data_IF_508923123961
#
_entry.id   IF_508923123961
#
_cell.length_a   1.000
_cell.length_b   1.000
_cell.length_c   1.000
_cell.angle_alpha   90.00
_cell.angle_beta   90.00
_cell.angle_gamma   90.00
#
_symmetry.space_group_name_H-M   'P 1'
#
loop_
_entity.id
_entity.type
_entity.pdbx_description
1 polymer ?
#
# COMPACT_ATOMS: atom_id res chain seq x y z
N UNK A 1 26.52 7.47 3.09
CA UNK A 1 25.95 7.08 1.95
C UNK A 1 24.41 8.25 2.08
N UNK A 2 23.60 7.45 0.73
CA UNK A 2 22.35 8.77 1.13
C UNK A 2 21.27 7.66 1.11
N UNK A 3 20.42 8.03 2.48
CA UNK A 3 19.77 7.26 3.86
C UNK A 3 18.43 7.09 2.77
N UNK A 4 18.05 7.84 1.57
CA UNK A 4 17.28 7.22 0.50
C UNK A 4 17.30 6.08 -0.09
N UNK A 5 18.65 5.48 -0.58
CA UNK A 5 18.84 4.59 -1.10
C UNK A 5 19.29 3.53 -0.24
N UNK A 6 19.44 3.67 1.29
CA UNK A 6 19.77 2.42 1.94
C UNK A 6 18.94 1.37 2.15
N UNK A 7 19.84 0.00 2.18
CA UNK A 7 18.76 -1.09 2.62
C UNK A 7 18.69 -1.32 3.76
N UNK A 8 17.27 -1.89 4.31
CA UNK A 8 17.25 -1.61 5.65
C UNK A 8 16.46 -3.38 6.26
N UNK A 9 16.29 -3.56 7.17
CA UNK A 9 15.41 -4.98 7.57
C UNK A 9 14.57 -5.25 6.92
N UNK A 10 13.34 -4.11 6.62
CA UNK A 10 12.54 -4.42 5.87
C UNK A 10 12.56 -3.87 4.79
N UNK A 11 13.32 -3.12 4.37
CA UNK A 11 13.62 -2.50 2.59
C UNK A 11 14.50 -3.27 1.84
N UNK A 12 14.47 -4.91 2.34
CA UNK A 12 15.71 -5.99 2.17
C UNK A 12 15.94 -6.43 0.65
N UNK A 13 16.29 -5.49 0.18
CA UNK A 13 16.53 -5.64 -1.41
C UNK A 13 17.67 -6.54 -2.06
N UNK A 14 18.53 -6.42 -0.81
CA UNK A 14 19.22 -7.46 -1.29
C UNK A 14 19.16 -8.87 -1.75
N UNK A 15 18.04 -9.65 -1.07
CA UNK A 15 17.31 -10.69 -1.19
C UNK A 15 17.09 -11.05 -2.56
N UNK A 16 17.42 -12.32 -3.02
CA UNK A 16 17.22 -13.14 -4.20
C UNK A 16 16.08 -12.74 -5.06
N UNK A 17 14.91 -12.97 -4.33
CA UNK A 17 13.26 -12.71 -5.06
C UNK A 17 13.30 -11.48 -5.83
N UNK A 18 13.90 -10.30 -5.06
CA UNK A 18 13.70 -8.90 -5.39
C UNK A 18 15.00 -8.21 -6.59
N UNK A 19 16.06 -9.13 -6.28
CA UNK A 19 16.87 -8.95 -7.32
C UNK A 19 16.66 -9.73 -8.70
N UNK A 20 15.66 -11.05 -8.83
CA UNK A 20 15.23 -11.84 -9.72
C UNK A 20 13.91 -11.04 -10.23
N UNK A 21 13.42 -10.60 -9.72
CA UNK A 21 12.28 -9.80 -10.31
C UNK A 21 12.57 -8.73 -10.94
N UNK A 22 13.97 -7.65 -10.40
CA UNK A 22 14.60 -6.38 -11.21
C UNK A 22 15.41 -7.11 -12.82
N UNK A 23 15.77 -8.04 -12.43
CA UNK A 23 16.55 -8.76 -13.92
C UNK A 23 15.51 -9.55 -14.49
N UNK A 24 14.50 -9.82 -13.87
CA UNK A 24 13.13 -10.37 -15.26
C UNK A 24 12.62 -9.19 -15.94
N UNK A 25 12.05 -8.32 -14.95
CA UNK A 25 11.59 -7.03 -15.32
C UNK A 25 12.37 -5.55 -16.34
N UNK A 26 13.99 -5.84 -16.34
CA UNK A 26 15.19 -5.53 -16.80
C UNK A 26 14.94 -4.09 -16.32
N UNK A 27 14.30 -3.42 -15.16
CA UNK A 27 13.95 -2.18 -14.74
C UNK A 27 15.36 -1.03 -14.63
N UNK A 28 16.86 -2.13 -14.31
CA UNK A 28 17.53 -1.18 -14.84
C UNK A 28 18.35 -0.29 -15.95
N UNK A 29 17.55 -0.98 -16.72
CA UNK A 29 18.10 -0.70 -18.08
C UNK A 29 17.44 0.40 -18.93
N UNK A 30 15.95 1.00 -17.90
CA UNK A 30 15.22 2.07 -18.06
C UNK A 30 15.52 3.66 -17.77
N UNK A 31 15.00 4.32 -18.51
CA UNK A 31 14.84 5.79 -17.78
C UNK A 31 14.57 5.62 -16.36
N UNK A 32 14.75 6.76 -16.03
CA UNK A 32 13.99 7.15 -14.44
C UNK A 32 12.71 7.04 -14.42
N UNK A 33 11.76 8.31 -15.11
CA UNK A 33 10.80 7.90 -14.93
C UNK A 33 10.29 6.38 -15.36
N UNK A 34 10.63 5.91 -16.39
CA UNK A 34 10.30 4.11 -16.59
C UNK A 34 10.19 3.21 -15.46
N UNK A 35 11.32 3.64 -14.81
CA UNK A 35 11.88 2.85 -13.74
C UNK A 35 10.29 3.00 -12.66
N UNK A 36 10.16 3.99 -12.39
CA UNK A 36 9.13 4.80 -11.64
C UNK A 36 7.75 3.78 -11.85
N UNK A 37 7.36 4.43 -13.30
CA UNK A 37 6.22 4.13 -13.18
C UNK A 37 6.18 2.82 -13.77
N UNK A 38 6.44 2.13 -14.14
CA UNK A 38 6.74 0.32 -14.61
C UNK A 38 6.57 -0.13 -12.41
N UNK A 39 8.15 0.20 -12.13
CA UNK A 39 7.35 -0.27 -10.83
C UNK A 39 6.16 -0.40 -10.03
N UNK A 40 5.63 1.05 -10.28
CA UNK A 40 4.15 1.82 -9.84
C UNK A 40 3.19 0.89 -9.48
N UNK A 41 3.28 0.71 -11.04
CA UNK A 41 2.10 0.03 -12.01
C UNK A 41 2.55 -1.57 -11.44
N UNK A 42 3.71 -1.96 -11.45
CA UNK A 42 3.83 -3.76 -11.06
C UNK A 42 3.50 -3.90 -9.06
N UNK A 43 4.19 -3.24 -8.43
CA UNK A 43 3.51 -3.00 -7.25
C UNK A 43 1.76 -2.29 -7.29
N UNK A 44 1.23 -2.12 -7.92
CA UNK A 44 -0.17 -1.60 -8.17
C UNK A 44 -1.35 -2.93 -8.14
N UNK A 45 -0.74 -3.42 -9.37
CA UNK A 45 -1.74 -4.42 -9.95
C UNK A 45 -1.04 -6.00 -9.90
N UNK A 46 0.19 -6.48 -9.78
CA UNK A 46 0.85 -7.74 -10.06
C UNK A 46 1.11 -7.78 -8.40
N UNK A 47 0.54 -7.10 -7.52
CA UNK A 47 0.61 -7.11 -6.07
C UNK A 47 -0.63 -7.27 -5.14
N UNK A 48 -1.26 -7.89 -5.23
CA UNK A 48 -3.23 -7.90 -4.96
C UNK A 48 -3.52 -6.88 -3.81
N UNK A 49 -4.24 -6.51 -3.60
CA UNK A 49 -4.42 -5.78 -2.45
C UNK A 49 -5.28 -6.79 -1.33
N UNK A 50 -4.67 -6.84 -0.47
CA UNK A 50 -4.91 -7.46 0.87
C UNK A 50 -4.18 -7.19 1.90
N UNK A 51 -4.31 -8.38 3.27
CA UNK A 51 -4.59 -7.80 4.56
C UNK A 51 -3.06 -8.63 4.95
N UNK A 52 -2.21 -8.49 5.13
CA UNK A 52 -0.58 -9.58 5.39
C UNK A 52 -1.17 -10.02 7.10
N UNK A 53 -0.03 -10.57 7.50
CA UNK A 53 0.12 -10.90 9.01
C UNK A 53 0.35 -10.15 9.84
N UNK A 54 0.83 -9.08 9.26
CA UNK A 54 1.75 -7.83 10.29
C UNK A 54 2.39 -6.70 9.03
N UNK A 55 1.82 -5.61 9.96
CA UNK A 55 2.52 -4.20 8.85
C UNK A 55 4.17 -4.30 9.20
N UNK A 56 4.78 -4.72 9.62
CA UNK A 56 6.03 -5.22 9.51
C UNK A 56 6.86 -6.30 9.04
N UNK A 57 6.57 -6.33 8.20
CA UNK A 57 7.28 -7.22 7.21
C UNK A 57 8.35 -7.18 5.90
N UNK A 58 9.32 -8.11 5.91
CA UNK A 58 9.82 -7.70 4.85
C UNK A 58 9.48 -8.07 3.57
N UNK A 59 10.28 -6.86 2.66
CA UNK A 59 9.79 -6.54 0.80
C UNK A 59 9.98 -8.64 0.66
N UNK A 60 10.78 -8.70 0.57
CA UNK A 60 10.80 -9.99 0.13
C UNK A 60 9.45 -10.85 0.60
N UNK A 61 9.14 -10.87 1.92
CA UNK A 61 8.18 -11.54 2.02
C UNK A 61 6.76 -10.92 1.68
N UNK A 62 6.34 -9.70 1.89
CA UNK A 62 5.62 -8.78 0.82
C UNK A 62 5.11 -9.57 -0.44
N UNK A 63 6.62 -9.93 -1.28
CA UNK A 63 6.64 -9.88 -2.80
C UNK A 63 6.30 -11.76 -2.98
N UNK A 64 6.83 -12.44 -1.56
CA UNK A 64 6.52 -13.98 -1.39
C UNK A 64 4.34 -14.02 -1.44
N UNK A 65 4.28 -13.46 -0.96
CA UNK A 65 2.87 -13.20 -0.41
C UNK A 65 2.27 -13.12 -1.32
N UNK A 66 2.74 -12.54 -2.43
CA UNK A 66 1.61 -11.71 -3.62
C UNK A 66 0.57 -10.73 -3.29
N UNK A 67 0.36 -10.41 -2.22
CA UNK A 67 -0.73 -9.41 -1.98
C UNK A 67 0.09 -8.34 -0.78
N UNK A 68 -0.43 -7.23 -0.49
CA UNK A 68 -0.58 -6.55 0.51
C UNK A 68 -1.41 -5.56 0.38
N UNK A 69 -1.57 -4.45 2.17
CA UNK A 69 -2.00 -3.55 1.86
C UNK A 69 -0.74 -1.79 1.84
N UNK A 70 -1.32 -1.28 2.23
CA UNK A 70 -1.01 0.33 2.11
C UNK A 70 0.76 0.03 2.76
N UNK A 71 0.89 0.11 4.11
CA UNK A 71 2.41 -0.45 4.63
C UNK A 71 3.49 -1.51 3.90
N UNK A 72 2.57 -2.43 3.80
CA UNK A 72 3.33 -3.80 3.28
C UNK A 72 3.51 -3.68 1.76
N UNK A 73 2.70 -2.88 0.55
CA UNK A 73 2.91 -2.71 -0.39
C UNK A 73 4.34 -1.62 -0.24
N UNK A 74 4.10 -0.06 0.62
CA UNK A 74 5.26 0.64 0.53
C UNK A 74 6.19 0.15 0.83
N UNK A 75 6.28 -0.94 1.53
CA UNK A 75 7.50 -1.51 1.89
C UNK A 75 8.24 -1.87 0.94
N UNK A 76 7.46 -3.23 -0.31
CA UNK A 76 7.93 -3.40 -1.26
C UNK A 76 8.27 -2.60 -2.16
N UNK A 77 7.64 -1.15 -2.46
CA UNK A 77 7.23 -0.56 -3.54
C UNK A 77 8.98 0.39 -3.26
N UNK A 78 9.20 0.98 -2.15
CA UNK A 78 10.50 1.58 -1.47
C UNK A 78 11.05 0.54 -1.72
N UNK A 79 11.40 -1.14 -1.95
CA UNK A 79 12.67 -1.58 -1.80
C UNK A 79 13.19 -1.79 -3.29
N UNK A 80 12.14 -1.93 -4.46
CA UNK A 80 12.33 -1.93 -5.81
C UNK A 80 12.55 -0.66 -6.12
N UNK A 81 12.20 0.32 -5.78
CA UNK A 81 12.85 1.87 -6.36
C UNK A 81 14.34 1.94 -5.92
N UNK A 82 14.39 1.43 -4.60
CA UNK A 82 15.98 1.59 -3.89
C UNK A 82 16.81 0.72 -4.59
N UNK A 83 16.49 0.06 -4.93
CA UNK A 83 17.32 -1.15 -5.61
C UNK A 83 17.48 -1.13 -7.12
N UNK A 84 16.89 0.29 -7.86
CA UNK A 84 17.00 0.93 -9.20
C UNK A 84 17.68 2.06 -8.91
N UNK A 85 18.40 2.34 -7.36
CA UNK A 85 18.72 3.76 -7.51
C UNK A 85 18.08 5.09 -7.33
N UNK A 86 16.66 5.17 -6.88
CA UNK A 86 15.30 5.91 -7.30
C UNK A 86 15.35 6.45 -5.76
N UNK A 87 15.48 7.41 -5.15
CA UNK A 87 15.64 7.82 -4.44
C UNK A 87 13.68 7.95 -3.21
N UNK A 88 13.90 7.52 -2.17
CA UNK A 88 12.28 7.38 -1.84
C UNK A 88 12.33 7.72 -0.39
N UNK A 89 11.37 8.13 0.32
CA UNK A 89 10.79 8.00 1.81
C UNK A 89 9.76 7.78 2.09
N UNK A 90 9.00 7.73 3.19
CA UNK A 90 7.51 7.10 3.79
C UNK A 90 6.76 8.50 4.77
N UNK A 91 5.60 8.72 4.18
CA UNK A 91 5.30 9.57 5.02
C UNK A 91 4.14 8.71 5.83
N UNK A 92 4.40 9.13 7.20
CA UNK A 92 3.19 8.15 8.08
C UNK A 92 2.11 8.70 8.41
N UNK A 93 0.91 8.05 8.99
CA UNK A 93 -0.44 9.03 9.16
C UNK A 93 -1.33 7.51 10.00
N UNK A 94 -2.23 8.13 10.65
CA UNK A 94 -3.14 7.23 10.79
C UNK A 94 -4.54 7.74 9.84
N UNK A 95 -5.57 6.65 9.28
CA UNK A 95 -6.72 7.00 9.19
C UNK A 95 -7.70 6.41 9.65
N UNK A 96 -8.95 6.67 9.45
CA UNK A 96 -10.77 6.59 10.36
C UNK A 96 -10.77 5.14 9.93
N UNK A 97 -10.88 3.95 10.61
CA UNK A 97 -12.02 2.33 10.22
C UNK A 97 -12.89 2.65 9.32
N UNK A 98 -13.78 4.17 9.38
CA UNK A 98 -14.67 3.76 8.36
C UNK A 98 -13.68 3.23 6.52
N UNK A 99 -12.69 3.80 6.52
CA UNK A 99 -12.22 3.50 5.30
C UNK A 99 -11.95 1.72 5.25
N UNK A 100 -12.02 0.88 6.16
CA UNK A 100 -12.28 -0.81 6.19
C UNK A 100 -13.49 -1.29 5.96
N UNK A 101 -14.21 -0.35 6.47
CA UNK A 101 -15.73 -0.57 6.70
C UNK A 101 -16.38 -1.02 5.07
N UNK A 102 -16.77 -2.32 5.13
CA UNK A 102 -17.09 -3.14 4.07
C UNK A 102 -15.72 -4.26 3.23
N UNK A 103 -14.85 -3.88 3.89
CA UNK A 103 -13.81 -5.28 3.81
C UNK A 103 -13.50 -5.65 5.11
N UNK A 104 -13.74 -5.23 5.95
CA UNK A 104 -14.01 -5.96 7.36
C UNK A 104 -15.72 -5.63 7.76
N UNK A 105 -16.17 -6.86 8.12
CA UNK A 105 -17.56 -6.53 8.50
C UNK A 105 -18.28 -7.20 9.99
N UNK A 106 -19.22 -7.03 9.87
CA UNK A 106 -19.77 -7.25 11.58
C UNK A 106 -19.09 -7.02 12.77
N UNK A 107 -19.32 -7.60 13.79
CA UNK A 107 -17.99 -7.75 15.23
C UNK A 107 -17.11 -7.29 14.76
N UNK A 108 -15.98 -7.67 14.40
CA UNK A 108 -15.02 -7.52 13.78
C UNK A 108 -14.31 -6.19 13.71
N UNK A 109 -15.18 -5.37 12.62
CA UNK A 109 -15.15 -4.20 12.66
C UNK A 109 -15.60 -3.10 13.88
N UNK A 110 -16.34 -3.89 14.48
CA UNK A 110 -16.83 -2.68 15.83
C UNK A 110 -15.48 -3.19 16.67
N UNK A 111 -14.68 -3.80 16.92
CA UNK A 111 -13.54 -4.17 17.83
C UNK A 111 -12.08 -3.70 16.73
N UNK A 112 -12.07 -3.30 15.96
CA UNK A 112 -11.29 -2.57 14.83
C UNK A 112 -10.83 -1.46 15.91
N UNK A 113 -10.06 -0.51 16.18
CA UNK A 113 -8.98 0.87 15.98
C UNK A 113 -10.14 1.78 15.54
N UNK A 114 -10.24 3.03 16.25
CA UNK A 114 -10.51 3.68 15.43
C UNK A 114 -9.92 4.07 14.46
N UNK A 115 -8.88 4.69 15.00
CA UNK A 115 -7.75 4.88 14.08
C UNK A 115 -6.96 4.18 13.35
N UNK A 116 -5.87 3.78 12.12
CA UNK A 116 -5.51 2.80 11.62
C UNK A 116 -4.02 3.36 11.24
N UNK A 117 -3.00 2.56 11.64
CA UNK A 117 -1.47 3.10 11.46
C UNK A 117 -1.38 3.35 9.63
N UNK A 118 -1.04 3.95 9.07
CA UNK A 118 -1.15 4.10 7.46
C UNK A 118 0.03 5.21 6.76
N UNK A 119 0.20 4.61 5.79
CA UNK A 119 1.30 5.58 4.79
C UNK A 119 1.50 5.15 3.64
N UNK A 120 1.84 6.56 3.06
CA UNK A 120 2.55 6.81 1.46
C UNK A 120 3.74 6.77 1.34
N UNK A 121 4.23 6.34 0.34
CA UNK A 121 5.82 6.56 -0.40
C UNK A 121 5.54 7.96 -0.99
N UNK A 122 6.74 8.75 -0.80
CA UNK A 122 7.09 9.84 -1.63
C UNK A 122 8.22 9.77 -2.52
N UNK A 123 8.18 9.91 -3.56
CA UNK A 123 9.29 9.68 -4.49
C UNK A 123 10.08 10.92 -5.14
N UNK A 124 11.18 10.94 -5.01
CA UNK A 124 12.00 11.97 -5.73
C UNK A 124 12.51 12.20 -7.52
N UNK A 125 11.75 13.05 -7.88
CA UNK A 125 11.98 12.79 -9.81
C UNK A 125 12.27 14.20 -10.29
N UNK A 126 12.74 14.35 -10.85
CA UNK A 126 13.03 16.00 -11.54
C UNK A 126 12.81 16.78 -10.37
N UNK A 127 13.90 16.82 -9.59
CA UNK A 127 13.95 17.89 -8.44
C UNK A 127 12.73 18.02 -7.41
N UNK A 128 11.93 17.30 -7.01
CA UNK A 128 10.77 16.95 -6.73
C UNK A 128 10.40 15.65 -5.96
N UNK A 129 9.35 16.02 -4.94
CA UNK A 129 9.08 15.01 -4.20
C UNK A 129 7.60 14.60 -4.55
N UNK A 130 6.83 13.45 -5.37
CA UNK A 130 5.80 13.07 -5.53
C UNK A 130 5.09 12.12 -4.59
N UNK A 131 3.78 12.07 -4.10
CA UNK A 131 3.36 11.71 -2.90
C UNK A 131 2.54 10.52 -3.93
N UNK A 132 2.93 9.30 -3.44
CA UNK A 132 2.62 8.05 -4.32
C UNK A 132 1.29 6.97 -3.71
N UNK A 133 0.12 7.12 -3.04
CA UNK A 133 -0.99 6.65 -2.61
C UNK A 133 -1.47 5.94 -3.37
N UNK A 134 -1.55 5.64 -4.72
CA UNK A 134 -2.68 5.40 -5.47
C UNK A 134 -2.15 3.85 -5.82
N UNK A 135 -0.99 3.26 -5.74
CA UNK A 135 -0.51 1.64 -5.83
C UNK A 135 -1.06 1.28 -5.08
N UNK A 136 -2.20 1.63 -3.73
CA UNK A 136 -2.69 0.80 -2.99
C UNK A 136 -3.80 -0.82 -3.29
N UNK A 137 -4.17 -0.26 -4.09
CA UNK A 137 -5.82 -1.05 -4.62
C UNK A 137 -5.60 -1.40 -6.23
N UNK A 138 -4.98 -2.67 -6.85
CA UNK A 138 -5.12 -3.17 -7.94
C UNK A 138 -6.38 -2.65 -8.84
N UNK A 139 -6.09 -2.10 -9.85
CA UNK A 139 -6.73 -1.56 -10.96
C UNK A 139 -8.24 -2.75 -11.19
N UNK A 140 -7.83 -4.17 -11.04
CA UNK A 140 -8.99 -5.22 -10.79
C UNK A 140 -10.00 -5.52 -9.53
N UNK A 141 -9.19 -4.86 -8.74
CA UNK A 141 -10.45 -4.54 -7.72
C UNK A 141 -10.67 -3.26 -7.47
N UNK A 142 -10.70 -2.36 -7.61
CA UNK A 142 -11.13 -1.30 -7.73
C UNK A 142 -12.54 -0.96 -9.08
N UNK A 143 -12.27 -1.28 -9.69
CA UNK A 143 -12.61 -1.62 -11.42
C UNK A 143 -14.28 -1.83 -10.68
N UNK A 144 -13.90 -3.34 -10.12
CA UNK A 144 -15.25 -4.04 -9.43
C UNK A 144 -15.85 -3.64 -8.37
N UNK A 145 -15.26 -2.91 -7.15
CA UNK A 145 -15.76 -2.20 -6.58
C UNK A 145 -16.70 -1.31 -7.17
N UNK A 146 -15.74 -0.23 -8.15
CA UNK A 146 -16.90 0.86 -8.81
C UNK A 146 -17.95 0.29 -9.54
N UNK A 147 -18.51 -0.90 -10.22
CA UNK A 147 -19.12 -1.23 -10.90
C UNK A 147 -19.68 -1.87 -9.73
N UNK A 148 -19.71 -2.29 -8.59
CA UNK A 148 -21.13 -2.82 -7.38
C UNK A 148 -21.37 -1.50 -6.88
N UNK A 149 -20.82 -0.14 -6.96
CA UNK A 149 -21.38 1.31 -6.67
C UNK A 149 -21.40 2.16 -7.56
N UNK A 150 -21.90 1.45 -9.09
CA UNK A 150 -21.83 2.52 -9.77
C UNK A 150 -22.64 3.54 -9.70
N UNK A 151 -23.94 3.78 -9.14
CA UNK A 151 -24.76 5.18 -8.79
C UNK A 151 -23.60 6.41 -7.74
N UNK A 152 -22.66 5.81 -7.49
CA UNK A 152 -22.30 6.88 -6.03
C UNK A 152 -20.86 7.34 -7.56
N UNK A 153 -21.07 8.69 -7.82
CA UNK A 153 -20.95 9.73 -8.21
C UNK A 153 -19.55 10.81 -7.73
N UNK A 154 -19.86 10.80 -6.59
CA UNK A 154 -19.05 12.19 -5.76
C UNK A 154 -18.12 11.08 -4.73
N UNK A 155 -18.23 11.66 -3.29
CA UNK A 155 -17.02 10.76 -2.47
C UNK A 155 -17.47 9.51 -2.09
N UNK A 156 -16.43 8.61 -1.78
CA UNK A 156 -16.68 7.48 -1.28
C UNK A 156 -15.82 7.09 -0.21
N UNK A 157 -16.38 6.53 0.74
CA UNK A 157 -15.51 5.74 2.00
C UNK A 157 -15.68 4.50 2.72
N UNK A 158 -15.09 3.54 2.59
CA UNK A 158 -15.01 1.93 2.65
C UNK A 158 -14.13 1.06 1.65
N UNK A 159 -14.23 0.18 2.14
CA UNK A 159 -13.75 -1.19 1.45
C UNK A 159 -12.23 -0.28 0.76
N UNK A 160 -11.62 -0.55 1.35
CA UNK A 160 -10.26 0.81 1.40
C UNK A 160 -9.94 1.57 0.32
N UNK A 161 -10.89 2.26 0.38
CA UNK A 161 -11.00 3.81 -0.18
C UNK A 161 -11.43 5.07 0.63
N UNK A 162 -11.01 6.43 0.68
CA UNK A 162 -11.56 7.45 0.47
C UNK A 162 -11.05 8.28 -0.28
N UNK A 163 -12.09 8.74 -1.14
CA UNK A 163 -11.77 9.91 -2.32
C UNK A 163 -12.92 11.12 -2.15
N UNK A 164 -12.79 12.10 -2.73
CA UNK A 164 -14.13 12.97 -3.71
C UNK A 164 -14.21 12.53 -4.71
N UNK A 165 -13.68 12.03 -5.55
CA UNK A 165 -14.23 11.17 -6.71
C UNK A 165 -14.07 9.86 -6.91
N UNK A 166 -14.93 9.18 -6.34
CA UNK A 166 -14.83 7.71 -6.72
C UNK A 166 -14.89 6.72 -8.36
N UNK A 167 -15.06 7.37 -9.35
CA UNK A 167 -14.91 7.01 -10.65
C UNK A 167 -13.82 7.33 -11.22
N UNK A 168 -13.44 8.87 -10.58
CA UNK A 168 -11.92 9.16 -11.67
C UNK A 168 -10.62 9.32 -10.43
N UNK A 169 -10.37 8.43 -9.41
CA UNK A 169 -9.54 8.69 -8.07
C UNK A 169 -8.49 8.94 -9.34
N UNK A 170 -6.71 9.90 -8.84
CA UNK A 170 -6.23 10.30 -9.81
C UNK A 170 -4.72 9.05 -9.16
N UNK A 171 -5.11 7.82 -9.50
CA UNK A 171 -4.43 6.77 -9.39
C UNK A 171 -3.04 6.35 -10.58
N UNK A 172 -2.95 6.94 -11.50
CA UNK A 172 -2.18 6.58 -12.57
C UNK A 172 -1.24 8.18 -12.38
N UNK A 173 0.13 7.12 -12.34
CA UNK A 173 1.42 8.24 -12.47
C UNK A 173 1.57 8.87 -13.49
N UNK A 174 2.32 10.06 -13.64
CA UNK A 174 2.43 10.34 -14.62
C UNK A 174 2.89 11.89 -14.21
N UNK A 175 4.39 12.04 -13.51
CA UNK A 175 4.24 13.33 -12.83
C UNK A 175 3.83 13.73 -11.60
N UNK A 176 2.38 13.12 -11.26
CA UNK A 176 1.88 13.81 -10.85
C UNK A 176 1.57 12.86 -9.39
N UNK A 177 0.72 13.54 -8.40
CA UNK A 177 0.89 13.08 -6.66
C UNK A 177 -0.24 12.02 -7.01
N UNK A 178 -0.38 10.65 -6.55
CA UNK A 178 -1.34 9.84 -7.01
C UNK A 178 -2.05 9.69 -5.37
N UNK A 179 -3.44 9.37 -5.00
CA UNK A 179 -4.23 9.28 -4.29
C UNK A 179 -5.70 8.22 -3.96
N UNK A 180 -5.62 7.59 -3.20
CA UNK A 180 -6.89 6.70 -3.17
C UNK A 180 -7.34 6.72 -1.47
N UNK A 181 -6.71 6.93 -1.03
CA UNK A 181 -7.22 6.82 0.90
C UNK A 181 -6.81 8.09 1.49
N UNK A 182 -6.10 9.15 0.83
CA UNK A 182 -6.03 10.93 1.11
C UNK A 182 -7.21 10.87 2.09
N UNK A 183 -8.36 10.96 1.76
CA UNK A 183 -9.50 11.47 2.74
C UNK A 183 -10.13 10.91 3.94
N UNK A 184 -9.47 9.82 4.19
CA UNK A 184 -9.50 9.17 5.44
C UNK A 184 -8.48 9.51 6.71
N UNK A 185 -7.74 10.46 6.43
CA UNK A 185 -6.01 11.03 7.30
C UNK A 185 -6.71 11.65 8.67
N UNK A 186 -6.14 11.29 9.60
CA UNK A 186 -6.93 11.65 10.76
C UNK A 186 -5.91 12.36 11.80
N UNK A 187 -4.34 11.83 11.37
CA UNK A 187 -2.93 12.07 12.28
C UNK A 187 -1.98 12.50 11.11
N UNK A 188 -1.15 13.44 10.97
CA UNK A 188 -0.03 13.18 10.26
C UNK A 188 0.91 13.26 11.44
N UNK A 189 2.11 12.39 10.68
CA UNK A 189 3.12 11.82 12.08
C UNK A 189 4.40 12.44 11.07
N UNK A 190 4.06 12.79 9.34
CA UNK A 190 5.03 13.42 8.84
C UNK A 190 6.07 12.37 8.35
N UNK A 191 7.09 12.64 8.12
CA UNK A 191 8.34 12.31 7.10
C UNK A 191 8.93 11.01 8.16
N UNK A 192 9.50 10.36 7.04
CA UNK A 192 10.74 9.34 7.73
C UNK A 192 11.39 8.65 6.68
N UNK A 193 12.72 8.19 7.12
CA UNK A 193 13.84 7.85 5.94
C UNK A 193 13.10 6.39 5.66
N UNK A 194 12.66 5.40 6.83
CA UNK A 194 12.28 4.59 5.97
C UNK A 194 11.45 3.95 7.24
N UNK A 195 10.81 2.58 6.23
CA UNK A 195 9.56 2.02 7.32
C UNK A 195 9.89 1.50 8.73
N UNK A 196 10.99 1.17 8.66
CA UNK A 196 11.70 0.21 9.94
C UNK A 196 11.62 1.28 10.84
N UNK A 197 12.26 2.79 10.94
CA UNK A 197 11.98 3.65 11.93
C UNK A 197 10.26 4.30 11.98
N UNK A 198 9.74 4.26 11.20
CA UNK A 198 8.48 4.77 11.13
C UNK A 198 7.84 3.79 12.10
N UNK A 199 7.42 2.09 11.69
CA UNK A 199 7.16 1.65 12.22
C UNK A 199 7.53 0.77 13.82
N UNK A 200 8.46 1.60 13.83
CA UNK A 200 9.30 1.22 15.17
C UNK A 200 8.77 2.44 16.59
N UNK A 201 8.33 3.85 15.58
CA UNK A 201 7.88 4.21 16.24
C UNK A 201 6.17 4.80 16.53
N UNK A 202 5.72 4.27 15.56
CA UNK A 202 4.25 4.15 15.18
C UNK A 202 3.97 2.73 14.08
N UNK A 203 3.19 1.81 15.58
CA UNK A 203 2.60 0.66 15.08
C UNK A 203 1.48 0.32 15.82
N UNK A 204 0.41 -0.66 14.66
CA UNK A 204 -0.88 -0.44 15.56
C UNK A 204 -0.75 -1.07 16.67
N UNK A 205 -1.49 -0.59 17.58
CA UNK A 205 -1.33 -1.08 19.20
C UNK A 205 -2.29 -1.91 19.08
N UNK A 206 -2.08 -3.15 19.41
CA UNK A 206 -2.66 -4.56 19.42
C UNK A 206 -2.65 -5.69 21.18
N UNK A 207 -3.20 -5.77 21.89
CA UNK A 207 -2.62 -7.04 22.69
C UNK A 207 -2.21 -8.29 22.04
N UNK A 208 -1.57 -9.12 22.52
CA UNK A 208 -1.19 -10.18 22.24
C UNK A 208 -2.18 -11.33 21.63
N UNK A 209 -3.55 -11.32 21.97
CA UNK A 209 -5.05 -12.19 21.62
C UNK A 209 -5.38 -11.76 20.65
N UNK A 210 -5.10 -10.24 20.31
CA UNK A 210 -6.40 -9.62 19.24
C UNK A 210 -5.30 -9.74 18.11
N UNK A 211 -3.77 -9.67 18.30
CA UNK A 211 -2.60 -10.11 17.11
C UNK A 211 -3.03 -11.34 16.65
N UNK A 212 -3.12 -12.30 17.49
CA UNK A 212 -3.50 -13.67 17.06
C UNK A 212 -4.55 -13.73 16.51
N UNK A 213 -5.44 -13.61 17.07
CA UNK A 213 -6.78 -13.46 16.41
C UNK A 213 -7.12 -13.12 14.64
N UNK A 214 -6.25 -11.89 14.72
CA UNK A 214 -6.30 -11.18 13.52
C UNK A 214 -5.40 -11.73 12.78
N UNK A 215 -4.30 -12.37 13.14
CA UNK A 215 -3.57 -13.24 11.99
C UNK A 215 -3.89 -14.82 11.80
N UNK A 216 -5.14 -14.96 12.92
CA UNK A 216 -5.49 -16.51 11.97
C UNK A 216 -6.90 -16.59 11.96
N UNK A 217 -7.19 -15.48 11.91
CA UNK A 217 -8.84 -15.27 11.09
C UNK A 217 -8.97 -14.32 10.72
N UNK A 218 -9.27 -12.94 11.29
CA UNK A 218 -10.04 -11.62 10.61
C UNK A 218 -9.17 -11.35 9.36
N UNK A 219 -8.13 -11.28 9.36
CA UNK A 219 -7.17 -10.66 7.92
C UNK A 219 -7.55 -12.19 6.83
N UNK A 220 -7.91 -13.14 7.06
CA UNK A 220 -8.44 -14.44 5.79
C UNK A 220 -9.45 -13.92 5.55
N UNK A 221 -10.44 -13.78 6.64
CA UNK A 221 -12.07 -13.23 6.48
C UNK A 221 -11.85 -12.04 5.50
N UNK A 222 -11.05 -10.81 6.01
CA UNK A 222 -11.05 -9.71 4.68
C UNK A 222 -10.25 -10.17 3.45
N UNK A 223 -9.33 -10.61 3.53
CA UNK A 223 -8.88 -11.10 2.00
C UNK A 223 -9.98 -12.15 1.42
N UNK A 224 -10.69 -12.84 2.05
CA UNK A 224 -11.73 -12.98 0.93
C UNK A 224 -12.96 -12.60 0.84
N UNK A 225 -13.33 -11.18 1.48
CA UNK A 225 -14.39 -10.40 1.29
C UNK A 225 -13.54 -9.59 -0.10
N UNK A 226 -12.75 -9.38 -0.03
CA UNK A 226 -11.80 -8.03 -1.14
C UNK A 226 -11.58 -9.34 -2.00
N UNK A 227 -11.34 -10.26 -2.09
CA UNK A 227 -10.81 -11.54 -3.06
C UNK A 227 -12.69 -11.15 -4.07
N UNK A 228 -13.43 -11.85 -3.11
CA UNK A 228 -14.57 -11.66 -3.70
C UNK A 228 -15.33 -10.57 -4.42
N UNK A 229 -14.81 -9.14 -4.35
CA UNK A 229 -14.36 -8.02 -4.56
C UNK A 229 -13.95 -7.75 -5.96
N UNK A 230 -12.90 -8.22 -5.91
CA UNK A 230 -12.01 -8.58 -7.39
C UNK A 230 -12.59 -9.81 -8.23
N UNK A 231 -12.92 -10.37 -7.88
CA UNK A 231 -13.32 -12.00 -8.71
C UNK A 231 -15.03 -11.86 -9.08
N UNK A 232 -15.72 -10.41 -8.78
CA UNK A 232 -17.38 -10.56 -8.84
C UNK A 232 -17.08 -10.42 -10.42
N UNK A 233 -17.30 -11.22 -11.21
CA UNK A 233 -17.38 -10.98 -12.69
C UNK A 233 -19.00 -10.54 -13.10
N UNK A 234 -19.23 -9.55 -13.90
CA UNK A 234 -20.28 -9.08 -14.83
C UNK A 234 -21.15 -10.23 -15.44
#
# INVERSE_FOLDING_TARGET
MDKYLEETKLLNFSAICISDVIKKERWMELSDYNKILKIYNYVRDDIAFGYNEDDAITASKVLKDGYGQCNTKGILFMSLLRAVCIKCRIHGFTIDKSLQKGAIKGFYYNLAPNEIVHSWVEVYYNSKWYNLEGFILDIKYLNNLQNKFSSCTNSFCGYGVATKDFQNPIINWNENDTYIQKEGIVRDFGIFDNPDEFLKRHSQVMSSIKKFIYRKFIRHLMNRNISRIRDSIK
#
